data_IF_058388132795
#
_entry.id   IF_058388132795
#
_cell.length_a   1.000
_cell.length_b   1.000
_cell.length_c   1.000
_cell.angle_alpha   90.00
_cell.angle_beta   90.00
_cell.angle_gamma   90.00
#
_symmetry.space_group_name_H-M   'P 1'
#
loop_
_entity.id
_entity.type
_entity.pdbx_description
1 polymer ?
#
# COMPACT_ATOMS: atom_id res chain seq x y z
N UNK A 1 -9.24 4.07 16.64
CA UNK A 1 -8.34 4.97 17.31
C UNK A 1 -7.84 5.42 15.83
N UNK A 2 -7.79 6.65 15.48
CA UNK A 2 -7.44 7.36 14.53
C UNK A 2 -6.35 7.54 14.25
N UNK A 3 -4.74 8.08 15.00
CA UNK A 3 -3.74 7.57 15.06
C UNK A 3 -3.16 6.30 14.58
N UNK A 4 -3.52 5.57 14.63
CA UNK A 4 -2.82 3.91 14.51
C UNK A 4 -3.62 3.52 13.39
N UNK A 5 -4.74 4.16 12.74
CA UNK A 5 -5.06 4.09 10.99
C UNK A 5 -3.88 4.96 10.24
N UNK A 6 -3.88 5.93 10.66
CA UNK A 6 -2.87 6.81 9.75
C UNK A 6 -1.84 6.60 9.58
N UNK A 7 -1.30 6.36 11.03
CA UNK A 7 0.29 5.88 11.21
C UNK A 7 0.63 4.64 10.20
N UNK A 8 -0.67 3.54 10.32
CA UNK A 8 -0.50 1.99 9.42
C UNK A 8 -0.63 2.74 8.22
N UNK A 9 -1.29 3.23 7.54
CA UNK A 9 -1.93 3.71 6.44
C UNK A 9 -0.16 4.36 5.96
N UNK A 10 0.10 5.67 6.62
CA UNK A 10 1.76 6.05 6.21
C UNK A 10 2.92 5.20 6.38
N UNK A 11 2.84 4.09 6.75
CA UNK A 11 4.39 3.06 7.46
C UNK A 11 3.95 2.13 6.09
N UNK A 12 2.93 2.06 5.64
CA UNK A 12 2.76 1.27 4.31
C UNK A 12 3.31 1.53 2.79
N UNK A 13 2.91 3.14 3.26
CA UNK A 13 2.95 3.98 2.03
C UNK A 13 4.76 3.77 1.91
N UNK A 14 5.31 4.42 3.02
CA UNK A 14 7.06 4.92 3.26
C UNK A 14 7.25 2.97 2.69
N UNK A 15 6.96 1.84 3.27
CA UNK A 15 7.51 0.24 2.82
C UNK A 15 7.48 0.38 1.31
N UNK A 16 6.49 0.55 0.94
CA UNK A 16 6.63 0.60 -0.61
C UNK A 16 7.24 1.60 -0.94
N UNK A 17 7.39 2.90 -1.17
CA UNK A 17 8.94 3.57 -1.30
C UNK A 17 10.05 3.45 -1.32
N UNK A 18 10.13 2.86 -0.08
CA UNK A 18 11.34 2.06 0.04
C UNK A 18 11.77 1.06 -0.76
N UNK A 19 10.86 -0.23 -0.92
CA UNK A 19 10.91 -1.06 -1.92
C UNK A 19 11.65 -0.85 -3.40
N UNK A 20 10.52 0.21 -3.89
CA UNK A 20 10.85 0.95 -5.16
C UNK A 20 12.32 1.80 -5.17
N UNK A 21 12.85 2.34 -3.94
CA UNK A 21 14.16 3.17 -4.14
C UNK A 21 14.96 1.42 -4.02
N UNK A 22 15.24 0.77 -3.54
CA UNK A 22 16.10 -0.43 -3.34
C UNK A 22 15.94 -1.37 -4.77
N UNK A 23 14.87 -1.17 -5.47
CA UNK A 23 14.71 -1.78 -6.97
C UNK A 23 15.40 -0.89 -7.86
N UNK A 24 15.41 0.66 -7.19
CA UNK A 24 16.16 1.45 -8.27
C UNK A 24 17.33 1.34 -7.64
N UNK A 25 17.87 1.22 -7.04
CA UNK A 25 19.33 1.16 -6.40
C UNK A 25 19.71 -0.07 -7.23
N UNK A 26 19.35 -0.75 -7.29
CA UNK A 26 19.97 -1.92 -7.80
C UNK A 26 20.33 -2.22 -9.80
N UNK A 27 19.13 -1.53 -10.13
CA UNK A 27 19.06 -0.93 -11.94
C UNK A 27 20.30 0.21 -11.82
N UNK A 28 20.41 0.93 -11.07
CA UNK A 28 21.06 2.40 -11.52
C UNK A 28 22.61 1.74 -11.54
N UNK A 29 22.92 0.79 -10.46
CA UNK A 29 24.38 -0.25 -10.83
C UNK A 29 24.32 -1.42 -11.25
N UNK A 30 23.65 -1.31 -12.41
CA UNK A 30 23.49 -2.75 -13.21
C UNK A 30 24.47 -1.88 -14.54
N UNK A 31 24.82 -2.38 -15.75
CA UNK A 31 25.86 -2.08 -16.62
C UNK A 31 24.45 -1.85 -17.81
N UNK A 32 24.12 -0.85 -18.49
CA UNK A 32 23.77 -0.71 -19.74
C UNK A 32 22.18 -0.15 -19.78
N UNK A 33 21.63 -0.35 -18.22
CA UNK A 33 20.20 -0.14 -17.94
C UNK A 33 19.48 0.59 -18.95
N UNK A 34 19.35 1.59 -19.56
CA UNK A 34 19.12 2.36 -20.70
C UNK A 34 19.09 2.13 -21.87
N UNK A 35 19.76 0.45 -22.03
CA UNK A 35 19.80 -0.30 -23.34
C UNK A 35 18.43 -1.14 -23.46
N UNK A 36 17.64 -1.16 -21.99
CA UNK A 36 16.50 -1.33 -22.25
C UNK A 36 16.49 -3.20 -21.99
N UNK A 37 17.36 -3.29 -21.02
CA UNK A 37 17.97 -4.82 -20.75
C UNK A 37 16.81 -5.43 -19.60
N UNK A 38 16.43 -6.64 -20.13
CA UNK A 38 15.42 -8.05 -19.48
C UNK A 38 15.40 -7.38 -18.21
N UNK A 39 16.48 -7.51 -17.60
CA UNK A 39 16.46 -6.87 -16.17
C UNK A 39 15.69 -5.63 -15.52
N UNK A 40 16.20 -4.74 -16.47
CA UNK A 40 15.10 -3.51 -16.63
C UNK A 40 13.96 -3.46 -16.23
N UNK A 41 13.96 -3.89 -17.38
CA UNK A 41 11.63 -3.88 -17.61
C UNK A 41 11.21 -4.87 -16.71
N UNK A 42 12.00 -5.91 -16.76
CA UNK A 42 11.19 -6.71 -14.99
C UNK A 42 11.21 -5.98 -13.58
N UNK A 43 12.49 -5.06 -13.42
CA UNK A 43 12.34 -4.07 -12.27
C UNK A 43 11.18 -3.49 -12.16
N UNK A 44 11.15 -2.56 -13.73
CA UNK A 44 10.32 -1.45 -13.81
C UNK A 44 8.85 -1.99 -13.68
N UNK A 45 8.41 -3.13 -14.42
CA UNK A 45 7.22 -3.38 -13.91
C UNK A 45 6.65 -4.35 -12.79
N UNK A 46 7.85 -4.93 -12.15
CA UNK A 46 7.97 -5.06 -10.62
C UNK A 46 7.43 -3.69 -9.80
N UNK A 47 8.10 -2.77 -9.77
CA UNK A 47 8.03 -0.96 -9.35
C UNK A 47 6.22 -0.86 -9.70
N UNK A 48 5.99 -0.76 -10.67
CA UNK A 48 4.55 -0.01 -11.47
C UNK A 48 3.45 -1.47 -10.65
N UNK A 49 3.55 -2.41 -10.73
CA UNK A 49 2.63 -3.71 -9.70
C UNK A 49 2.24 -3.35 -8.08
N UNK A 50 3.90 -2.33 -7.64
CA UNK A 50 3.50 -2.37 -6.39
C UNK A 50 3.02 -1.07 -5.94
N UNK A 51 3.59 -0.30 -7.40
CA UNK A 51 2.70 1.15 -6.85
C UNK A 51 1.04 0.97 -7.46
N UNK A 52 0.79 -0.02 -8.05
CA UNK A 52 -0.71 0.34 -8.03
C UNK A 52 -1.63 -0.59 -6.96
N UNK A 53 -0.58 -1.81 -6.51
CA UNK A 53 -0.83 -2.30 -5.63
C UNK A 53 -1.67 -1.12 -4.18
N UNK A 54 -0.13 -0.57 -4.06
CA UNK A 54 -0.31 0.36 -2.55
C UNK A 54 -1.47 1.09 -3.26
N UNK A 55 -1.38 1.97 -4.01
CA UNK A 55 -2.77 2.46 -4.65
C UNK A 55 -4.63 1.96 -4.22
N UNK A 56 -4.23 0.66 -5.11
CA UNK A 56 -5.55 -0.03 -4.21
C UNK A 56 -6.24 -0.24 -2.93
N UNK A 57 -4.43 -0.26 -2.14
CA UNK A 57 -4.85 -0.80 -0.43
C UNK A 57 -5.27 0.50 0.12
N UNK A 58 -4.40 1.57 -0.60
CA UNK A 58 -5.12 3.13 0.20
C UNK A 58 -6.17 3.42 -0.18
N UNK A 59 -6.88 3.38 -1.22
CA UNK A 59 -8.01 3.46 -2.08
C UNK A 59 -8.90 2.34 -0.49
N UNK A 60 -8.85 0.98 -0.79
CA UNK A 60 -9.96 0.10 -0.01
C UNK A 60 -9.83 0.72 1.21
N UNK A 61 -8.74 1.17 1.73
CA UNK A 61 -8.79 1.48 3.46
C UNK A 61 -9.24 2.80 4.00
N UNK A 62 -9.61 4.16 3.32
CA UNK A 62 -9.63 5.20 2.79
C UNK A 62 -11.57 5.16 2.61
N UNK A 63 -11.84 3.80 1.64
CA UNK A 63 -13.34 3.80 1.41
C UNK A 63 -14.52 3.52 2.78
N UNK A 64 -14.69 4.85 3.32
CA UNK A 64 -16.04 4.19 4.58
C UNK A 64 -16.72 3.46 4.27
N UNK A 65 -17.50 3.45 2.86
CA UNK A 65 -18.46 2.09 2.57
C UNK A 65 -18.08 0.76 2.65
N UNK A 66 -16.89 0.11 3.22
CA UNK A 66 -15.96 -0.91 3.56
C UNK A 66 -15.26 -0.80 4.52
N UNK A 67 -16.10 -0.06 5.88
CA UNK A 67 -15.51 -0.01 7.20
C UNK A 67 -16.41 -1.43 7.94
N UNK A 68 -15.72 -2.19 8.83
CA UNK A 68 -16.43 -3.29 9.15
C UNK A 68 -17.93 -2.58 10.25
N UNK A 69 -19.01 -3.61 9.80
CA UNK A 69 -19.95 -2.99 10.77
C UNK A 69 -19.92 -3.14 12.26
N UNK A 70 -20.39 -2.16 12.57
CA UNK A 70 -20.09 -3.24 14.60
C UNK A 70 -20.95 -4.21 14.79
N UNK A 71 -20.68 -5.28 15.57
CA UNK A 71 -21.85 -6.08 15.88
C UNK A 71 -22.76 -5.94 16.77
N UNK A 72 -24.27 -6.31 16.62
CA UNK A 72 -25.02 -5.99 17.77
C UNK A 72 -24.75 -6.09 18.87
N UNK A 73 -23.63 -7.03 19.44
CA UNK A 73 -23.21 -6.92 21.02
C UNK A 73 -22.23 -5.60 21.38
N UNK A 74 -22.02 -4.84 20.00
CA UNK A 74 -21.20 -3.69 20.30
C UNK A 74 -21.87 -2.29 20.58
N UNK A 75 -22.93 -2.49 19.88
CA UNK A 75 -24.08 -1.61 20.06
C UNK A 75 -24.48 -1.17 21.88
N UNK A 76 -24.71 0.14 21.78
CA UNK A 76 -25.57 0.53 23.49
C UNK A 76 -26.60 -0.43 23.03
N UNK A 77 -26.89 -1.16 24.17
CA UNK A 77 -28.26 -1.86 24.25
C UNK A 77 -29.16 -1.22 24.20
N UNK A 78 -30.13 -1.11 23.71
CA UNK A 78 -31.39 -0.71 22.97
C UNK A 78 -31.88 -0.75 24.06
N UNK A 79 -32.55 0.42 25.15
CA UNK A 79 -33.23 0.25 26.39
C UNK A 79 -34.73 -0.07 25.90
N UNK A 80 -35.15 -1.24 26.77
CA UNK A 80 -36.12 -1.67 26.89
C UNK A 80 -37.09 -0.80 27.30
N UNK A 81 -38.37 -1.04 26.72
CA UNK A 81 -39.36 0.13 26.54
C UNK A 81 -40.20 -0.35 27.86
#
# INVERSE_FOLDING_TARGET
>A
MPFHTFFGVGLFVMAVATAEMGITEKLVWTDNYSSGIPEGNMGNSLGLCLVVFAFLIVFITTHSAYKRQPLPEELPSQPLN
#
